data_IF_562458531285
#
_entry.id   IF_562458531285
#
_cell.length_a   1.000
_cell.length_b   1.000
_cell.length_c   1.000
_cell.angle_alpha   90.00
_cell.angle_beta   90.00
_cell.angle_gamma   90.00
#
_symmetry.space_group_name_H-M   'P 1'
#
loop_
_entity.id
_entity.type
_entity.pdbx_description
1 polymer ?
#
# COMPACT_ATOMS: atom_id res chain seq x y z
N UNK A 1 -2.88 2.89 31.27
CA UNK A 1 -3.86 1.35 31.19
C UNK A 1 -3.35 1.01 29.33
N UNK A 2 -3.13 -0.45 29.69
CA UNK A 2 -2.61 -1.20 28.40
C UNK A 2 -3.58 -0.90 27.09
N UNK A 3 -3.53 -0.34 26.22
CA UNK A 3 -4.42 -0.19 24.85
C UNK A 3 -4.65 -1.33 24.46
N UNK A 4 -5.68 -1.86 24.19
CA UNK A 4 -5.67 -3.30 23.68
C UNK A 4 -6.17 -2.98 22.42
N UNK A 5 -5.26 -3.90 21.11
CA UNK A 5 -5.29 -3.66 19.67
C UNK A 5 -6.58 -4.69 19.36
N UNK A 6 -7.38 -4.63 18.65
CA UNK A 6 -8.17 -5.70 18.02
C UNK A 6 -7.88 -5.59 16.35
N UNK A 7 -8.13 -6.73 16.14
CA UNK A 7 -7.57 -7.19 14.90
C UNK A 7 -9.00 -7.60 14.08
N UNK A 8 -8.83 -7.13 13.30
CA UNK A 8 -10.24 -7.44 12.34
C UNK A 8 -10.12 -7.21 11.07
N UNK A 9 -10.80 -8.38 9.74
CA UNK A 9 -11.22 -7.74 8.23
C UNK A 9 -11.68 -5.92 8.25
N UNK A 10 -11.08 -5.88 7.10
CA UNK A 10 -11.46 -4.74 6.77
C UNK A 10 -13.12 -4.47 6.60
N UNK A 11 -13.98 -3.35 6.99
CA UNK A 11 -15.50 -3.09 6.48
C UNK A 11 -15.68 -1.83 5.48
N UNK A 12 -15.89 -1.68 4.92
CA UNK A 12 -16.60 -0.51 4.03
C UNK A 12 -16.63 1.01 5.14
N UNK A 13 -16.90 1.14 6.20
CA UNK A 13 -16.87 1.85 7.18
C UNK A 13 -15.33 2.47 7.76
N UNK A 14 -14.94 1.45 7.06
CA UNK A 14 -13.14 1.79 7.44
C UNK A 14 -12.36 2.24 6.51
N UNK A 15 -13.05 2.84 5.51
CA UNK A 15 -12.86 3.46 4.38
C UNK A 15 -11.59 5.13 4.87
N UNK A 16 -13.01 5.66 5.04
CA UNK A 16 -12.09 7.38 5.47
C UNK A 16 -11.36 7.17 6.85
N UNK A 17 -11.34 6.62 7.78
CA UNK A 17 -10.15 6.30 8.30
C UNK A 17 -8.84 5.41 8.04
N UNK A 18 -9.27 4.86 7.02
CA UNK A 18 -7.63 4.10 6.73
C UNK A 18 -7.27 4.95 5.05
N UNK A 19 -8.21 5.67 4.80
CA UNK A 19 -8.02 7.06 3.34
C UNK A 19 -7.19 7.85 4.84
N UNK A 20 -7.01 8.13 5.69
CA UNK A 20 -6.40 9.26 6.32
C UNK A 20 -5.11 8.63 6.77
N UNK A 21 -5.16 7.37 7.05
CA UNK A 21 -3.51 6.59 7.50
C UNK A 21 -2.31 6.79 6.33
N UNK A 22 -3.33 6.65 4.69
CA UNK A 22 -2.34 6.57 3.62
C UNK A 22 -2.30 7.83 3.28
N UNK A 23 -2.98 9.01 3.52
CA UNK A 23 -2.49 10.48 3.62
C UNK A 23 -1.52 10.67 3.86
N UNK A 24 -2.02 10.92 5.51
CA UNK A 24 -0.70 10.98 6.54
C UNK A 24 0.44 10.20 6.22
N UNK A 25 0.53 9.01 5.58
CA UNK A 25 1.97 8.53 4.75
C UNK A 25 2.69 8.53 3.78
N UNK A 26 1.72 9.35 2.94
CA UNK A 26 2.23 9.35 1.31
C UNK A 26 1.79 11.05 0.61
N UNK A 27 0.13 11.31 0.73
CA UNK A 27 -0.38 12.40 0.01
C UNK A 27 -0.24 13.43 1.39
N UNK A 28 1.00 14.57 1.26
CA UNK A 28 0.91 15.53 1.89
C UNK A 28 1.27 16.87 0.99
N UNK A 29 1.59 16.68 -0.53
CA UNK A 29 2.60 17.56 -0.81
C UNK A 29 1.49 18.76 -1.60
N UNK A 30 0.39 18.13 -2.01
CA UNK A 30 -0.31 19.26 -3.34
C UNK A 30 -0.21 20.75 -2.42
N UNK A 31 -0.53 21.09 -1.75
CA UNK A 31 -0.91 22.38 -0.66
C UNK A 31 -2.14 22.48 -0.67
N UNK A 32 -2.93 21.29 -0.74
CA UNK A 32 -4.71 21.43 -0.71
C UNK A 32 -4.93 19.93 0.19
N UNK A 33 -5.69 20.11 1.49
CA UNK A 33 -5.67 19.21 2.06
C UNK A 33 -6.58 18.19 1.70
N UNK A 34 -7.78 19.08 1.03
CA UNK A 34 -9.00 18.14 0.06
C UNK A 34 -8.77 17.22 -1.15
N UNK A 35 -7.47 17.86 -1.76
CA UNK A 35 -7.15 17.07 -2.65
C UNK A 35 -6.28 16.22 -2.35
N UNK A 36 -5.39 16.21 -1.16
CA UNK A 36 -4.45 15.36 -1.11
C UNK A 36 -5.22 13.88 0.03
N UNK A 37 -6.31 14.11 0.60
CA UNK A 37 -7.25 13.38 0.52
C UNK A 37 -7.49 12.58 -0.92
N UNK A 38 -7.95 13.17 -1.70
CA UNK A 38 -8.82 12.53 -2.71
C UNK A 38 -7.55 11.40 -3.83
N UNK A 39 -6.23 12.03 -3.17
CA UNK A 39 -5.43 11.13 -3.88
C UNK A 39 -4.83 9.79 -3.08
N UNK A 40 -5.14 10.07 -2.11
CA UNK A 40 -4.79 8.84 -1.01
C UNK A 40 -5.79 8.28 -1.19
N UNK A 41 -7.10 8.70 -0.95
CA UNK A 41 -8.35 7.76 -1.32
C UNK A 41 -8.52 7.02 -2.61
N UNK A 42 -7.76 7.87 -3.76
CA UNK A 42 -7.94 7.06 -4.95
C UNK A 42 -6.95 5.54 -4.71
N UNK A 43 -5.45 6.33 -4.20
CA UNK A 43 -4.40 5.19 -4.30
C UNK A 43 -5.08 3.99 -3.37
N UNK A 44 -5.53 3.83 -2.16
CA UNK A 44 -6.27 3.08 -1.29
C UNK A 44 -7.44 2.39 -2.37
N UNK A 45 -8.34 2.86 -3.06
CA UNK A 45 -9.42 1.98 -3.61
C UNK A 45 -8.80 1.27 -4.77
N UNK A 46 -7.65 1.67 -5.36
CA UNK A 46 -6.93 1.10 -5.81
C UNK A 46 -6.00 -0.24 -5.45
N UNK A 47 -5.51 -0.37 -4.13
CA UNK A 47 -4.53 -1.26 -3.61
C UNK A 47 -6.00 -2.08 -3.25
N UNK A 48 -7.63 -1.79 -2.43
CA UNK A 48 -8.86 -2.47 -2.80
C UNK A 48 -8.91 -3.90 -3.51
N UNK A 49 -9.25 -2.68 -4.62
CA UNK A 49 -9.27 -3.19 -6.24
C UNK A 49 -8.72 -4.56 -6.76
N UNK A 50 -7.28 -4.57 -6.20
CA UNK A 50 -6.43 -5.83 -6.65
C UNK A 50 -5.91 -6.72 -5.88
N UNK A 51 -6.38 -6.38 -4.27
CA UNK A 51 -6.24 -7.35 -2.63
C UNK A 51 -7.39 -8.44 -2.74
N UNK A 52 -6.98 -9.41 -2.39
CA UNK A 52 -7.80 -10.66 -1.87
C UNK A 52 -7.79 -10.71 -0.49
N UNK A 53 -7.65 -9.92 0.62
CA UNK A 53 -7.01 -10.42 1.79
C UNK A 53 -6.86 -8.58 2.37
N UNK A 54 -7.69 -8.30 3.18
CA UNK A 54 -7.34 -7.50 4.61
C UNK A 54 -7.76 -7.47 5.97
N UNK A 55 -7.01 -6.49 6.63
CA UNK A 55 -7.08 -6.65 8.31
C UNK A 55 -6.48 -5.01 8.41
N UNK A 56 -7.61 -5.12 9.32
CA UNK A 56 -7.31 -3.44 10.49
C UNK A 56 -6.86 -3.88 11.57
N UNK A 57 -6.47 -2.99 12.16
CA UNK A 57 -6.03 -2.72 13.22
C UNK A 57 -6.73 -1.76 14.39
N UNK A 58 -7.49 -1.61 15.25
CA UNK A 58 -8.31 -0.57 15.78
C UNK A 58 -7.91 -0.81 17.47
N UNK A 59 -7.52 0.36 17.94
CA UNK A 59 -6.87 1.19 19.28
C UNK A 59 -8.26 2.04 19.88
N UNK A 60 -8.64 1.44 20.70
CA UNK A 60 -9.99 2.20 21.76
C UNK A 60 -11.06 2.69 20.31
N UNK A 61 -11.55 1.46 19.88
CA UNK A 61 -12.60 2.21 19.08
C UNK A 61 -11.88 2.96 17.57
N UNK A 62 -10.85 3.46 17.81
CA UNK A 62 -10.34 3.98 16.20
C UNK A 62 -9.10 2.74 15.36
N UNK A 63 -9.54 3.18 13.98
CA UNK A 63 -8.64 2.55 13.04
C UNK A 63 -7.27 2.82 13.45
N UNK A 64 -6.07 2.47 13.42
CA UNK A 64 -4.70 2.87 13.42
C UNK A 64 -3.45 2.04 12.41
N UNK A 65 -4.50 1.04 12.02
CA UNK A 65 -3.39 0.72 11.13
C UNK A 65 -4.86 0.02 9.93
N UNK A 66 -3.91 -0.88 8.83
CA UNK A 66 -4.38 -1.60 7.42
C UNK A 66 -2.85 -2.17 7.36
N UNK A 67 -3.37 -3.70 6.83
CA UNK A 67 -2.57 -4.69 5.82
C UNK A 67 -3.48 -5.06 4.56
N UNK A 68 -2.97 -4.35 3.20
CA UNK A 68 -3.75 -5.56 2.57
C UNK A 68 -2.89 -6.73 1.79
N UNK A 69 -3.59 -7.57 1.08
CA UNK A 69 -2.44 -8.53 0.16
C UNK A 69 -3.09 -9.07 -1.21
N UNK A 70 -2.67 -9.65 -1.97
CA UNK A 70 -3.09 -10.08 -3.23
C UNK A 70 -2.39 -11.33 -3.02
N UNK A 71 -3.19 -12.52 -3.27
CA UNK A 71 -3.31 -13.92 -3.14
C UNK A 71 -4.01 -14.42 -3.94
N UNK A 72 -3.87 -15.60 -4.86
CA UNK A 72 -4.51 -16.38 -5.61
C UNK A 72 -5.67 -15.74 -6.73
N UNK A 73 -7.38 -15.98 -6.38
CA UNK A 73 -7.91 -15.34 -7.57
C UNK A 73 -8.87 -14.65 -6.91
N UNK A 74 -8.90 -13.30 -7.58
CA UNK A 74 -9.78 -12.13 -7.11
C UNK A 74 -11.09 -12.51 -7.08
N UNK A 75 -12.15 -11.66 -5.91
CA UNK A 75 -13.27 -11.66 -6.16
C UNK A 75 -13.47 -10.48 -7.21
N UNK A 76 -13.83 -10.86 -8.15
CA UNK A 76 -14.16 -9.70 -9.49
C UNK A 76 -15.34 -8.75 -8.76
N UNK A 77 -16.11 -9.32 -7.93
CA UNK A 77 -17.28 -7.85 -8.04
C UNK A 77 -16.71 -7.04 -6.82
N UNK A 78 -15.86 -7.77 -5.70
CA UNK A 78 -15.50 -6.81 -4.82
C UNK A 78 -13.99 -5.37 -5.89
N UNK A 79 -13.62 -6.29 -6.50
CA UNK A 79 -12.58 -5.87 -7.69
C UNK A 79 -13.53 -4.70 -8.29
N UNK A 80 -14.20 -5.11 -8.96
CA UNK A 80 -14.55 -4.16 -9.96
C UNK A 80 -15.49 -2.94 -8.67
N UNK A 81 -16.44 -3.04 -7.82
CA UNK A 81 -16.41 -2.03 -6.91
C UNK A 81 -15.49 -0.89 -6.74
N UNK A 82 -14.58 -1.64 -5.79
CA UNK A 82 -13.39 -0.52 -5.77
C UNK A 82 -12.88 0.20 -7.32
N UNK A 83 -12.36 -0.88 -7.91
CA UNK A 83 -12.37 -0.12 -9.27
C UNK A 83 -13.08 1.41 -9.94
N UNK A 84 -14.36 0.97 -9.56
CA UNK A 84 -15.25 2.20 -10.07
C UNK A 84 -15.51 3.33 -8.88
N UNK A 85 -15.18 3.12 -7.37
CA UNK A 85 -15.14 3.65 -6.41
C UNK A 85 -13.26 4.79 -6.95
N UNK A 86 -12.58 4.02 -7.26
CA UNK A 86 -11.14 4.69 -7.79
C UNK A 86 -11.50 5.80 -9.29
N UNK A 87 -12.12 5.26 -9.99
CA UNK A 87 -12.46 6.16 -11.12
C UNK A 87 -13.26 7.32 -11.01
N UNK A 88 -13.74 7.02 -10.31
CA UNK A 88 -15.03 8.46 -9.37
C UNK A 88 -14.21 9.48 -8.65
N UNK A 89 -13.50 8.86 -8.39
CA UNK A 89 -12.57 9.99 -7.57
C UNK A 89 -12.06 10.34 -8.40
N UNK A 90 -11.27 9.80 -9.09
CA UNK A 90 -10.48 10.94 -9.89
C UNK A 90 -10.97 11.75 -10.92
N UNK A 91 -12.21 11.28 -11.35
CA UNK A 91 -13.02 12.22 -12.25
C UNK A 91 -13.28 13.38 -11.31
N UNK A 92 -13.69 13.16 -9.81
CA UNK A 92 -13.89 14.23 -9.25
C UNK A 92 -12.71 15.25 -9.29
N UNK A 93 -11.27 14.52 -8.51
CA UNK A 93 -9.80 15.19 -8.61
C UNK A 93 -9.82 16.02 -10.09
N UNK A 94 -10.44 15.54 -11.13
CA UNK A 94 -9.99 16.28 -12.28
C UNK A 94 -10.66 17.16 -12.20
N UNK A 95 -12.08 17.48 -11.51
CA UNK A 95 -13.28 18.64 -12.25
C UNK A 95 -12.65 19.64 -11.09
N UNK A 96 -11.87 19.55 -9.93
CA UNK A 96 -11.27 20.34 -8.98
C UNK A 96 -10.35 20.90 -9.16
N UNK A 97 -9.11 20.04 -9.80
CA UNK A 97 -7.55 20.56 -9.91
C UNK A 97 -7.41 19.71 -11.14
N UNK A 98 -7.66 20.13 -12.12
CA UNK A 98 -7.10 19.37 -13.09
C UNK A 98 -5.27 19.28 -13.48
N UNK A 99 -4.83 20.17 -13.31
CA UNK A 99 -3.22 20.11 -13.31
C UNK A 99 -2.70 19.30 -11.98
N UNK A 100 -2.62 19.45 -11.14
CA UNK A 100 -2.48 18.43 -9.69
C UNK A 100 -2.84 17.01 -10.21
N UNK A 101 -3.88 16.87 -11.01
CA UNK A 101 -4.47 15.33 -10.98
C UNK A 101 -3.34 15.08 -12.41
N UNK A 102 -3.36 15.36 -13.37
CA UNK A 102 -2.28 15.10 -14.28
C UNK A 102 -1.35 15.09 -14.02
N UNK A 103 -0.83 15.52 -12.59
CA UNK A 103 0.55 15.18 -12.20
C UNK A 103 0.32 14.07 -11.52
N UNK A 104 -0.30 13.81 -10.48
CA UNK A 104 -0.85 12.52 -9.82
C UNK A 104 -0.49 11.14 -10.85
N UNK A 105 -1.89 11.53 -11.75
CA UNK A 105 -1.68 10.52 -12.73
C UNK A 105 -0.43 9.73 -13.45
N UNK A 106 0.40 10.93 -13.73
CA UNK A 106 2.22 10.77 -14.81
C UNK A 106 3.10 10.06 -13.31
N UNK A 107 2.36 10.65 -12.31
CA UNK A 107 3.32 9.60 -11.24
C UNK A 107 3.15 8.40 -11.33
N UNK A 108 1.91 7.66 -10.83
CA UNK A 108 1.11 6.35 -10.69
C UNK A 108 1.66 5.81 -12.30
N UNK A 109 1.39 6.64 -13.26
CA UNK A 109 1.99 5.60 -14.04
C UNK A 109 3.58 5.17 -14.59
N UNK A 110 4.30 6.37 -13.97
CA UNK A 110 5.92 6.26 -13.66
C UNK A 110 6.21 5.23 -12.44
N UNK A 111 5.31 5.23 -11.26
CA UNK A 111 5.30 4.41 -10.98
C UNK A 111 5.17 2.70 -10.85
N UNK A 112 3.93 2.64 -11.97
CA UNK A 112 3.79 1.22 -12.44
C UNK A 112 5.01 0.44 -13.52
N UNK A 113 5.40 1.83 -14.08
CA UNK A 113 6.50 1.29 -14.66
C UNK A 113 7.67 0.75 -14.60
N UNK A 114 8.43 1.82 -12.80
CA UNK A 114 9.42 1.21 -12.62
C UNK A 114 9.10 0.12 -11.44
N UNK A 115 7.70 -0.43 -11.08
CA UNK A 115 7.41 -1.65 -10.65
C UNK A 115 7.61 -2.93 -11.65
N UNK A 116 6.82 -2.55 -12.87
CA UNK A 116 7.52 -3.70 -13.85
C UNK A 116 8.53 -3.97 -14.37
N UNK A 117 9.32 -2.50 -14.10
CA UNK A 117 10.78 -2.92 -14.70
C UNK A 117 11.10 -3.64 -12.77
N UNK A 118 11.47 -3.69 -11.83
CA UNK A 118 11.75 -4.58 -10.88
C UNK A 118 11.34 -5.75 -11.11
N UNK A 119 10.21 -5.96 -11.38
CA UNK A 119 9.65 -7.51 -11.65
C UNK A 119 10.49 -8.03 -12.68
N UNK A 120 10.81 -6.98 -13.90
CA UNK A 120 11.29 -8.01 -15.08
C UNK A 120 12.91 -8.09 -14.27
N UNK A 121 13.68 -7.02 -12.96
CA UNK A 121 14.60 -8.05 -12.79
C UNK A 121 14.82 -9.34 -11.86
N UNK A 122 13.54 -9.87 -11.56
CA UNK A 122 13.11 -10.80 -10.41
C UNK A 122 13.01 -11.73 -10.94
N UNK A 123 13.44 -12.64 -11.61
CA UNK A 123 12.29 -13.58 -12.55
C UNK A 123 11.90 -14.81 -11.89
N UNK A 124 12.11 -14.45 -10.56
CA UNK A 124 11.49 -15.49 -9.43
C UNK A 124 10.40 -14.88 -8.43
N UNK A 125 9.60 -13.82 -8.72
CA UNK A 125 9.04 -12.89 -8.08
C UNK A 125 8.22 -13.64 -8.17
N UNK A 126 7.51 -13.63 -6.48
CA UNK A 126 6.41 -14.42 -6.47
C UNK A 126 4.97 -14.01 -6.59
N UNK A 127 4.40 -15.26 -6.91
CA UNK A 127 2.97 -14.72 -7.24
C UNK A 127 1.96 -13.66 -6.38
N UNK A 128 2.24 -13.82 -5.15
CA UNK A 128 1.67 -13.10 -3.74
C UNK A 128 2.15 -11.73 -3.41
N UNK A 129 1.31 -11.00 -2.95
CA UNK A 129 2.29 -9.72 -2.81
C UNK A 129 1.42 -9.03 -1.64
N UNK A 130 2.11 -8.59 -1.13
CA UNK A 130 1.87 -7.19 0.02
C UNK A 130 1.29 -5.78 -0.52
N UNK A 131 0.26 -6.05 -0.91
CA UNK A 131 -0.13 -4.71 -1.20
C UNK A 131 0.00 -3.14 -1.11
N UNK A 132 -0.21 -3.37 0.24
CA UNK A 132 -0.33 -2.06 1.14
C UNK A 132 -0.52 -2.63 2.17
N UNK A 133 0.89 -1.44 3.31
CA UNK A 133 0.84 -1.47 4.75
C UNK A 133 0.91 -0.23 5.22
N UNK A 134 -0.37 0.09 6.18
CA UNK A 134 -0.37 1.17 6.72
C UNK A 134 -0.16 1.84 8.37
N UNK A 135 0.35 2.25 8.92
CA UNK A 135 0.15 2.42 10.54
C UNK A 135 0.37 4.21 10.51
N UNK A 136 -1.06 4.27 11.41
CA UNK A 136 -0.93 5.82 12.36
C UNK A 136 0.71 5.85 13.05
N UNK A 137 1.17 6.95 12.64
CA UNK A 137 2.21 7.19 13.64
C UNK A 137 1.77 7.75 15.25
N UNK A 138 0.52 7.70 15.13
CA UNK A 138 0.16 7.45 16.84
C UNK A 138 0.70 6.24 17.83
N UNK A 139 -0.03 5.18 16.98
CA UNK A 139 0.29 4.11 17.62
C UNK A 139 2.08 3.33 17.24
N UNK A 140 3.05 4.17 16.85
CA UNK A 140 4.01 3.33 16.05
C UNK A 140 4.78 3.14 17.69
N UNK A 141 5.89 1.87 17.57
CA UNK A 141 6.83 1.49 18.81
C UNK A 141 5.53 0.55 19.48
N UNK A 142 4.09 0.26 19.13
CA UNK A 142 2.80 -1.09 19.36
C UNK A 142 3.26 -1.98 18.98
N UNK A 143 3.98 -2.53 18.23
CA UNK A 143 4.32 -3.43 16.95
C UNK A 143 3.20 -3.79 16.29
N UNK A 144 1.86 -2.88 16.21
CA UNK A 144 0.60 -3.03 14.89
C UNK A 144 1.41 -2.98 13.58
N UNK A 145 2.28 -2.62 13.21
CA UNK A 145 2.86 -3.27 11.87
C UNK A 145 3.35 -4.74 11.82
N UNK A 146 3.62 -5.23 12.75
CA UNK A 146 4.47 -5.78 12.59
C UNK A 146 3.19 -7.32 12.59
N UNK A 147 2.39 -6.89 13.62
CA UNK A 147 1.22 -7.92 13.78
C UNK A 147 0.38 -8.01 12.09
N UNK A 148 0.00 -6.93 11.71
CA UNK A 148 -0.99 -6.59 10.79
C UNK A 148 -0.02 -7.77 9.52
N UNK A 149 1.64 -7.41 9.40
CA UNK A 149 2.58 -8.25 8.17
C UNK A 149 2.49 -9.53 8.65
N UNK A 150 2.52 -10.20 9.55
CA UNK A 150 2.44 -11.29 10.20
C UNK A 150 1.16 -12.08 9.78
N UNK A 151 -0.19 -11.27 9.88
CA UNK A 151 -1.42 -11.32 9.58
C UNK A 151 -2.19 -11.80 7.69
N UNK A 152 -1.02 -10.93 7.23
CA UNK A 152 -0.73 -11.03 5.34
C UNK A 152 0.22 -12.21 5.39
N UNK A 153 1.47 -12.61 6.14
CA UNK A 153 2.22 -13.86 5.40
C UNK A 153 1.63 -14.98 5.97
N UNK A 154 0.53 -15.07 7.32
CA UNK A 154 -0.27 -16.12 7.56
C UNK A 154 -1.19 -16.52 6.57
N UNK A 155 -1.62 -15.48 6.13
CA UNK A 155 -3.10 -15.81 4.98
C UNK A 155 -2.68 -16.44 3.85
N UNK A 156 -1.25 -15.57 3.65
CA UNK A 156 -0.30 -16.25 2.20
C UNK A 156 -0.25 -17.98 1.99
N UNK A 157 0.51 -17.98 3.18
CA UNK A 157 0.90 -19.51 3.87
C UNK A 157 -0.75 -20.46 3.53
N UNK A 158 -1.53 -19.90 4.27
CA UNK A 158 -2.77 -20.51 4.64
C UNK A 158 -3.53 -21.00 3.35
N UNK A 159 -3.14 -20.27 1.92
CA UNK A 159 -3.53 -19.97 0.73
C UNK A 159 -2.54 -21.47 -0.03
N UNK A 160 -1.73 -21.62 0.70
CA UNK A 160 -0.41 -22.56 0.33
C UNK A 160 0.89 -21.79 -0.90
N UNK A 161 0.81 -20.16 -0.51
CA UNK A 161 1.75 -19.54 -0.85
C UNK A 161 3.16 -19.97 0.14
N UNK A 162 4.27 -19.71 -1.00
CA UNK A 162 5.26 -20.27 0.00
C UNK A 162 6.78 -18.74 0.21
N UNK A 163 6.04 -17.92 -0.46
CA UNK A 163 6.76 -16.58 -0.63
C UNK A 163 5.77 -15.17 -0.99
N UNK A 164 5.95 -14.36 -0.36
CA UNK A 164 5.54 -12.93 -0.77
C UNK A 164 6.28 -12.45 -1.39
N UNK A 165 6.09 -10.82 -1.92
CA UNK A 165 6.57 -10.04 -2.17
C UNK A 165 6.09 -8.43 -2.02
N UNK A 166 6.88 -7.16 -2.19
CA UNK A 166 6.50 -5.95 -1.66
C UNK A 166 7.00 -4.99 -2.76
N UNK A 167 6.37 -4.02 -3.06
CA UNK A 167 7.13 -2.52 -3.40
C UNK A 167 7.37 -2.17 -1.85
N UNK A 168 8.42 -1.20 -1.79
CA UNK A 168 9.00 -0.30 -1.25
C UNK A 168 9.70 1.04 -1.62
N UNK A 169 10.28 1.75 -0.89
CA UNK A 169 11.31 2.81 -1.16
C UNK A 169 11.77 3.57 -0.32
N UNK A 170 12.79 4.73 -0.69
CA UNK A 170 13.74 5.17 -0.03
C UNK A 170 12.90 6.52 1.28
N UNK A 171 11.71 6.57 0.70
CA UNK A 171 10.68 7.49 1.89
C UNK A 171 9.84 6.98 2.62
N UNK A 172 9.69 5.65 2.53
CA UNK A 172 9.31 4.39 3.57
C UNK A 172 10.34 4.11 4.78
N UNK A 173 9.26 3.63 5.52
CA UNK A 173 10.32 2.50 6.60
C UNK A 173 11.08 1.11 6.19
N UNK A 174 11.49 1.50 4.47
CA UNK A 174 12.30 0.30 4.09
C UNK A 174 13.17 -1.10 5.21
N UNK A 175 13.40 -0.28 6.05
CA UNK A 175 14.62 -1.16 7.02
C UNK A 175 13.47 -1.94 8.44
N UNK A 176 12.14 -1.82 8.13
CA UNK A 176 11.31 -2.44 8.37
C UNK A 176 10.78 -3.69 8.23
N UNK A 177 11.03 -3.88 6.95
CA UNK A 177 11.13 -5.06 5.87
C UNK A 177 12.33 -6.12 6.58
N UNK A 178 13.21 -5.39 6.08
CA UNK A 178 15.04 -6.27 6.14
C UNK A 178 15.05 -6.72 7.63
N UNK A 179 14.41 -5.98 8.76
CA UNK A 179 14.17 -6.40 10.26
C UNK A 179 13.53 -7.82 9.94
N UNK A 180 12.60 -7.67 9.55
CA UNK A 180 11.46 -9.01 8.92
C UNK A 180 11.53 -10.00 8.11
N UNK A 181 13.02 -9.95 7.82
CA UNK A 181 13.71 -10.67 7.13
C UNK A 181 13.18 -10.66 5.49
N UNK A 182 12.69 -9.95 4.88
CA UNK A 182 12.37 -9.65 3.63
C UNK A 182 13.65 -8.99 3.21
N UNK A 183 14.00 -9.81 1.45
CA UNK A 183 15.78 -9.65 1.07
C UNK A 183 14.91 -8.76 -0.27
N UNK A 184 16.25 -7.95 -0.12
CA UNK A 184 15.77 -6.66 -1.29
C UNK A 184 16.26 -7.85 -2.96
N UNK A 185 15.35 -8.03 -3.31
CA UNK A 185 15.19 -8.87 -4.87
C UNK A 185 15.82 -7.77 -5.96
N UNK A 186 15.46 -6.46 -5.86
CA UNK A 186 16.09 -5.54 -6.97
C UNK A 186 15.66 -4.27 -6.60
N UNK A 187 16.21 -3.58 -6.94
CA UNK A 187 16.45 -2.11 -6.81
C UNK A 187 16.89 -0.85 -7.99
N UNK A 188 15.99 0.22 -7.92
CA UNK A 188 16.04 1.15 -9.26
C UNK A 188 16.71 2.39 -8.54
N UNK A 189 17.35 3.02 -8.98
CA UNK A 189 17.77 4.76 -8.72
C UNK A 189 16.56 4.81 -9.85
N UNK A 190 15.30 6.27 -9.18
CA UNK A 190 15.19 7.56 -10.41
C UNK A 190 15.90 8.22 -10.84
N UNK A 191 15.90 8.57 -11.88
CA UNK A 191 16.93 9.56 -12.54
C UNK A 191 16.07 10.82 -12.26
N UNK A 192 16.96 12.38 -13.05
CA UNK A 192 16.98 13.33 -12.65
C UNK A 192 15.29 14.06 -13.00
N UNK A 193 14.45 13.39 -14.27
CA UNK A 193 13.30 13.71 -14.44
C UNK A 193 12.23 13.04 -13.51
N UNK A 194 12.42 11.78 -13.52
CA UNK A 194 12.09 11.13 -12.27
C UNK A 194 11.34 11.60 -10.71
N UNK A 195 12.36 12.26 -10.55
CA UNK A 195 12.98 12.61 -9.51
C UNK A 195 11.62 14.16 -9.33
N UNK A 196 11.93 15.03 -10.34
CA UNK A 196 10.84 16.20 -10.72
C UNK A 196 9.47 15.65 -10.30
N UNK A 197 9.20 14.46 -10.23
CA UNK A 197 7.87 14.34 -10.77
C UNK A 197 7.53 13.57 -9.36
N UNK A 198 8.49 13.80 -8.26
CA UNK A 198 8.36 13.52 -6.69
C UNK A 198 8.18 12.23 -6.38
N UNK A 199 8.94 11.21 -7.41
CA UNK A 199 9.31 9.62 -7.36
C UNK A 199 10.47 9.79 -6.44
N UNK A 200 10.37 8.90 -4.97
CA UNK A 200 11.84 8.57 -4.05
C UNK A 200 12.93 8.14 -4.81
N UNK A 201 13.87 8.39 -4.23
CA UNK A 201 15.33 8.14 -5.11
C UNK A 201 15.90 6.78 -5.45
N UNK A 202 15.50 5.94 -4.69
CA UNK A 202 15.57 4.89 -4.79
C UNK A 202 14.18 3.89 -4.76
N UNK A 203 13.55 2.67 -5.65
CA UNK A 203 12.55 2.14 -5.52
C UNK A 203 13.14 0.80 -5.27
N UNK A 204 12.30 0.02 -4.50
CA UNK A 204 12.59 -1.33 -4.09
C UNK A 204 12.03 -2.72 -3.95
N UNK A 205 12.37 -3.44 -4.97
CA UNK A 205 11.31 -4.42 -4.88
C UNK A 205 12.23 -5.82 -3.46
N UNK A 206 11.07 -6.15 -2.71
CA UNK A 206 11.13 -6.88 -1.23
C UNK A 206 10.10 -8.43 -1.75
N UNK A 207 11.18 -9.35 -1.34
CA UNK A 207 10.71 -10.69 -1.05
C UNK A 207 11.01 -11.37 0.29
N UNK A 208 10.03 -12.04 0.49
CA UNK A 208 10.22 -12.91 1.85
C UNK A 208 10.17 -14.49 1.06
N UNK A 209 10.66 -15.75 1.77
CA UNK A 209 10.37 -17.29 1.59
C UNK A 209 9.93 -17.52 3.34
N UNK A 210 8.41 -17.86 2.95
CA UNK A 210 7.43 -18.26 4.47
C UNK A 210 7.27 -19.67 4.66
N UNK A 211 8.46 -20.05 4.01
CA UNK A 211 8.98 -21.76 4.54
C UNK A 211 10.17 -21.72 5.48
N UNK A 212 11.02 -20.79 5.52
CA UNK A 212 12.05 -20.40 6.48
C UNK A 212 12.15 -20.54 7.95
#
# INVERSE_FOLDING_TARGET
MISRVLYRPFDESDFEPCTQIVQDAWHKDSGNEVYNFFEAAADFSYCLSVSTFSQVAVVDGRVCGIVLARTGKRNMKTSDHWAQVEHDIIQQMQQIEPELTDRYLTFIKTQVRINNWLIEQCPQTPPDEITLLAVSSSTRGLGVGSVLLDAACSHVTNQGGTSAYLFTDTDCSYKFYEHRGFKRAAARKANLNERFCSLPRESFLYTLDLNA
#
